data_IF_203693557175
#
_entry.id   IF_203693557175
#
_cell.length_a   1.000
_cell.length_b   1.000
_cell.length_c   1.000
_cell.angle_alpha   90.00
_cell.angle_beta   90.00
_cell.angle_gamma   90.00
#
_symmetry.space_group_name_H-M   'P 1'
#
loop_
_entity.id
_entity.type
_entity.pdbx_description
1 polymer ?
#
# COMPACT_ATOMS: atom_id res chain seq x y z
N UNK A 1 32.83 6.78 -5.44
CA UNK A 1 32.39 5.72 -5.70
C UNK A 1 31.28 4.92 -4.35
N UNK A 2 31.06 5.30 -2.95
CA UNK A 2 30.50 5.02 -1.87
C UNK A 2 29.21 5.44 -2.22
N UNK A 3 28.66 6.63 -2.94
CA UNK A 3 27.82 6.63 -3.34
C UNK A 3 26.55 6.26 -4.16
N UNK A 4 27.18 5.61 -5.70
CA UNK A 4 26.88 5.25 -6.19
C UNK A 4 26.48 3.40 -5.80
N UNK A 5 27.15 2.93 -4.58
CA UNK A 5 26.97 1.36 -3.84
C UNK A 5 25.49 1.78 -3.22
N UNK A 6 25.47 2.60 -2.63
CA UNK A 6 24.27 3.22 -1.90
C UNK A 6 22.96 2.81 -2.89
N UNK A 7 23.02 3.84 -3.74
CA UNK A 7 22.23 4.04 -5.44
C UNK A 7 21.81 2.29 -5.70
N UNK A 8 22.73 1.65 -5.82
CA UNK A 8 22.45 0.41 -6.11
C UNK A 8 21.49 -0.83 -5.05
N UNK A 9 22.11 -0.19 -4.26
CA UNK A 9 21.09 -1.28 -2.33
C UNK A 9 19.64 -0.69 -2.74
N UNK A 10 19.65 0.62 -2.99
CA UNK A 10 18.34 0.91 -2.71
C UNK A 10 17.51 0.87 -4.21
N UNK A 11 17.95 0.09 -4.84
CA UNK A 11 17.21 -0.47 -6.29
C UNK A 11 16.95 -1.58 -6.41
N UNK A 12 16.82 -2.61 -5.50
CA UNK A 12 17.03 -4.03 -5.39
C UNK A 12 15.79 -4.19 -4.25
N UNK A 13 15.15 -3.27 -4.05
CA UNK A 13 13.42 -3.42 -3.12
C UNK A 13 12.65 -2.82 -3.86
N UNK A 14 12.68 -2.62 -5.31
CA UNK A 14 11.40 -2.92 -6.24
C UNK A 14 10.58 -4.02 -6.45
N UNK A 15 9.07 -4.46 -5.70
CA UNK A 15 8.42 -5.17 -6.98
C UNK A 15 8.94 -5.90 -8.02
N UNK A 16 8.70 -6.42 -8.88
CA UNK A 16 8.78 -7.74 -10.11
C UNK A 16 8.06 -6.20 -11.14
N UNK A 17 6.79 -5.93 -10.90
CA UNK A 17 6.15 -4.75 -11.71
C UNK A 17 6.45 -3.39 -11.46
N UNK A 18 7.51 -2.81 -10.31
CA UNK A 18 7.97 -1.38 -10.04
C UNK A 18 8.95 -0.95 -11.07
N UNK A 19 9.51 -1.59 -12.04
CA UNK A 19 10.20 -0.96 -13.08
C UNK A 19 10.22 0.12 -14.07
N UNK A 20 9.23 1.07 -13.54
CA UNK A 20 8.52 1.90 -14.45
C UNK A 20 8.53 3.05 -14.36
N UNK A 21 8.23 4.56 -14.69
CA UNK A 21 8.18 5.46 -14.42
C UNK A 21 6.79 5.96 -15.14
N UNK A 22 5.78 6.10 -14.05
CA UNK A 22 4.76 6.61 -14.46
C UNK A 22 4.61 7.89 -15.59
N UNK A 23 5.59 8.46 -15.55
CA UNK A 23 5.77 9.92 -16.11
C UNK A 23 6.42 9.52 -17.54
N UNK A 24 7.08 8.44 -17.85
CA UNK A 24 8.20 7.58 -18.67
C UNK A 24 7.67 6.39 -18.97
N UNK A 25 6.99 6.17 -19.24
CA UNK A 25 5.98 4.53 -19.60
C UNK A 25 6.14 4.26 -20.56
N UNK A 26 6.74 3.06 -20.96
CA UNK A 26 6.60 2.27 -22.56
C UNK A 26 6.14 2.95 -23.62
N UNK A 27 5.96 3.26 -24.43
CA UNK A 27 4.75 3.90 -25.36
C UNK A 27 3.83 2.96 -26.23
N UNK A 28 4.76 1.43 -26.35
CA UNK A 28 5.23 0.14 -26.93
C UNK A 28 3.71 -0.66 -26.34
N UNK A 29 4.45 -0.34 -24.25
CA UNK A 29 2.70 -1.37 -24.03
C UNK A 29 2.03 -0.34 -23.61
N UNK A 30 1.67 0.65 -23.64
CA UNK A 30 0.89 1.78 -23.44
C UNK A 30 -0.75 1.29 -23.93
N UNK A 31 -1.55 0.44 -23.36
CA UNK A 31 -2.92 0.32 -23.85
C UNK A 31 -4.45 0.18 -23.05
N UNK A 32 -5.11 0.19 -23.09
CA UNK A 32 -6.30 0.21 -22.05
C UNK A 32 -5.92 -1.61 -21.19
N UNK A 33 -5.95 -1.38 -20.07
CA UNK A 33 -5.69 -2.29 -18.79
C UNK A 33 -6.80 -3.70 -19.08
N UNK A 34 -7.98 -3.33 -19.26
CA UNK A 34 -8.69 -4.48 -19.62
C UNK A 34 -8.60 -5.06 -20.92
N UNK A 35 -8.26 -4.13 -21.99
CA UNK A 35 -7.64 -4.81 -22.64
C UNK A 35 -6.70 -5.73 -22.85
N UNK A 36 -5.53 -5.11 -22.37
CA UNK A 36 -4.55 -6.10 -22.29
C UNK A 36 -4.26 -7.52 -21.46
N UNK A 37 -5.43 -6.84 -20.52
CA UNK A 37 -5.92 -8.39 -19.41
C UNK A 37 -7.27 -9.34 -20.37
N UNK A 38 -7.78 -9.01 -20.57
CA UNK A 38 -8.67 -9.70 -22.13
C UNK A 38 -7.69 -10.63 -22.28
N UNK A 39 -7.10 -9.80 -23.97
CA UNK A 39 -6.00 -10.29 -24.32
C UNK A 39 -5.07 -11.74 -23.90
N UNK A 40 -4.83 -11.09 -22.56
CA UNK A 40 -3.41 -12.27 -22.13
C UNK A 40 -4.64 -13.34 -21.72
N UNK A 41 -6.13 -13.19 -20.90
CA UNK A 41 -6.64 -14.40 -20.80
C UNK A 41 -7.38 -14.89 -22.24
N UNK A 42 -7.57 -14.78 -23.64
CA UNK A 42 -7.37 -15.06 -24.66
C UNK A 42 -6.12 -16.63 -24.96
N UNK A 43 -5.32 -15.74 -25.33
CA UNK A 43 -4.20 -16.13 -25.20
C UNK A 43 -3.85 -17.50 -23.83
N UNK A 44 -4.09 -17.53 -23.13
CA UNK A 44 -4.43 -18.25 -21.63
C UNK A 44 -5.11 -19.70 -22.54
N UNK A 45 -6.22 -19.46 -22.80
CA UNK A 45 -7.46 -20.18 -23.07
C UNK A 45 -6.82 -20.91 -24.41
N UNK A 46 -6.14 -20.64 -25.59
CA UNK A 46 -5.71 -21.04 -26.52
C UNK A 46 -4.31 -21.63 -26.10
N UNK A 47 -4.02 -21.72 -25.07
CA UNK A 47 -2.44 -22.17 -24.44
C UNK A 47 -1.00 -21.45 -25.27
N UNK A 48 -1.65 -20.34 -25.95
CA UNK A 48 -0.54 -19.23 -26.01
C UNK A 48 0.56 -18.75 -24.85
N UNK A 49 1.29 -20.03 -24.62
CA UNK A 49 1.77 -19.37 -23.03
C UNK A 49 2.65 -18.21 -23.24
N UNK A 50 3.44 -18.07 -23.99
CA UNK A 50 4.60 -17.08 -23.80
C UNK A 50 4.10 -15.80 -24.51
N UNK A 51 3.13 -15.29 -25.10
CA UNK A 51 1.98 -14.63 -25.31
C UNK A 51 1.12 -13.82 -24.08
N UNK A 52 0.44 -15.22 -23.51
CA UNK A 52 0.03 -15.03 -22.49
C UNK A 52 0.66 -14.04 -20.99
N UNK A 53 1.83 -15.12 -20.88
CA UNK A 53 2.44 -14.51 -20.10
C UNK A 53 2.64 -12.96 -20.38
N UNK A 54 3.55 -12.54 -21.67
CA UNK A 54 3.45 -11.18 -22.38
C UNK A 54 2.42 -10.29 -21.09
N UNK A 55 1.28 -10.46 -21.92
CA UNK A 55 0.10 -9.47 -21.91
C UNK A 55 -0.51 -9.47 -20.59
N UNK A 56 -0.27 -10.23 -19.75
CA UNK A 56 -0.64 -10.67 -18.11
C UNK A 56 0.33 -9.71 -17.17
N UNK A 57 1.45 -9.81 -18.10
CA UNK A 57 2.53 -8.92 -17.09
C UNK A 57 2.38 -7.20 -17.47
N UNK A 58 2.18 -6.85 -18.52
CA UNK A 58 1.60 -5.96 -18.96
C UNK A 58 0.39 -5.08 -18.57
N UNK A 59 -0.58 -5.92 -18.29
CA UNK A 59 -1.80 -5.85 -17.52
C UNK A 59 -1.12 -5.71 -16.06
N UNK A 60 -0.16 -6.02 -15.33
CA UNK A 60 -0.04 -5.90 -14.13
C UNK A 60 0.75 -4.36 -13.90
N UNK A 61 1.65 -4.21 -14.90
CA UNK A 61 2.29 -2.52 -15.34
C UNK A 61 1.36 -1.52 -15.51
N UNK A 62 0.21 -2.33 -16.41
CA UNK A 62 -1.02 -1.05 -16.80
C UNK A 62 -1.51 -0.43 -15.86
N UNK A 63 -1.78 -1.78 -14.40
CA UNK A 63 -2.98 -1.23 -13.65
C UNK A 63 -2.08 -0.72 -12.30
N UNK A 64 -0.81 -1.06 -12.17
CA UNK A 64 -0.07 -0.16 -11.30
C UNK A 64 0.18 1.16 -12.26
N UNK A 65 0.49 1.53 -13.13
CA UNK A 65 0.60 3.10 -13.81
C UNK A 65 -0.81 3.74 -13.49
N UNK A 66 -1.86 2.85 -13.35
CA UNK A 66 -3.03 3.82 -13.20
C UNK A 66 -3.46 4.36 -11.91
N UNK A 67 -2.98 3.39 -10.52
CA UNK A 67 -3.11 3.31 -8.99
C UNK A 67 -2.14 4.37 -8.76
N UNK A 68 -0.49 4.61 -9.43
CA UNK A 68 0.16 5.87 -9.39
C UNK A 68 0.06 6.60 -9.75
N UNK A 69 -0.42 6.75 -11.01
CA UNK A 69 -1.07 8.23 -11.66
C UNK A 69 -2.40 8.66 -10.71
N UNK A 70 -3.20 7.74 -10.02
CA UNK A 70 -4.08 8.64 -9.73
C UNK A 70 -3.86 8.85 -8.16
N UNK A 71 -3.09 8.02 -7.58
CA UNK A 71 -2.50 8.41 -6.25
C UNK A 71 -1.70 9.74 -6.26
N UNK A 72 -1.08 10.06 -7.04
CA UNK A 72 -0.15 11.36 -7.27
C UNK A 72 -0.92 12.40 -7.28
N UNK A 73 -2.22 12.22 -8.93
CA UNK A 73 -2.95 13.62 -8.79
C UNK A 73 -4.17 13.75 -7.70
N UNK A 74 -4.61 12.82 -6.80
CA UNK A 74 -5.29 13.09 -5.90
C UNK A 74 -4.60 13.55 -4.36
N UNK A 75 -2.90 13.49 -4.47
CA UNK A 75 -2.45 14.10 -3.36
C UNK A 75 -2.28 15.01 -3.62
N UNK A 76 -2.13 15.70 -4.93
CA UNK A 76 -1.14 16.63 -5.08
C UNK A 76 -2.79 17.64 -5.08
N UNK A 77 -3.80 17.29 -5.35
CA UNK A 77 -5.06 18.03 -5.40
C UNK A 77 -5.84 18.11 -3.97
N UNK A 78 -4.88 17.89 -3.31
CA UNK A 78 -5.68 17.41 -1.47
C UNK A 78 -6.07 18.96 -1.26
N UNK A 79 -5.19 20.03 -1.52
CA UNK A 79 -5.01 21.34 -0.33
C UNK A 79 -6.39 22.26 -1.74
N UNK A 80 -6.73 22.13 -3.09
CA UNK A 80 -6.77 22.64 -4.17
C UNK A 80 -8.33 22.75 -3.31
N UNK A 81 -9.48 22.06 -2.52
CA UNK A 81 -10.67 21.65 -2.16
C UNK A 81 -10.56 22.51 -1.10
N UNK A 82 -10.08 23.14 -0.06
CA UNK A 82 -9.98 23.65 0.83
C UNK A 82 -10.47 25.37 0.65
N UNK A 83 -11.73 25.41 1.11
CA UNK A 83 -12.01 27.09 1.34
C UNK A 83 -10.78 27.89 1.72
N UNK A 84 -11.26 29.09 1.41
CA UNK A 84 -9.82 30.22 1.95
C UNK A 84 -10.63 30.05 3.14
N UNK A 85 -9.67 31.14 4.42
CA UNK A 85 -10.52 30.99 5.63
C UNK A 85 -11.40 32.03 5.60
N UNK A 86 -12.70 31.90 5.67
CA UNK A 86 -13.38 33.01 5.53
C UNK A 86 -13.86 33.53 6.88
N UNK A 87 -14.27 34.66 7.23
CA UNK A 87 -14.67 35.34 8.19
C UNK A 87 -16.06 34.99 8.72
N UNK A 88 -16.17 35.13 10.48
CA UNK A 88 -17.50 34.41 11.04
C UNK A 88 -18.92 34.80 9.93
N UNK A 89 -19.24 34.45 8.80
CA UNK A 89 -20.40 35.09 8.32
C UNK A 89 -21.92 34.67 8.64
N UNK A 90 -22.74 35.39 9.18
CA UNK A 90 -24.14 35.34 9.18
C UNK A 90 -24.61 33.79 8.92
N UNK A 91 -25.11 32.91 9.24
CA UNK A 91 -25.08 31.54 8.78
C UNK A 91 -26.71 31.30 7.96
N UNK A 92 -26.45 30.92 6.76
CA UNK A 92 -27.35 30.36 6.13
C UNK A 92 -27.64 29.02 4.83
N UNK A 93 -27.85 28.36 5.16
CA UNK A 93 -27.52 26.89 4.94
C UNK A 93 -27.09 26.93 3.46
N UNK A 94 -27.59 27.64 2.70
CA UNK A 94 -27.68 27.78 1.14
C UNK A 94 -25.96 28.21 0.78
N UNK A 95 -25.70 29.68 1.91
CA UNK A 95 -23.95 29.55 1.72
C UNK A 95 -23.20 28.45 1.93
N UNK A 96 -23.15 27.55 2.73
CA UNK A 96 -22.30 26.82 3.20
C UNK A 96 -22.21 25.60 2.08
N UNK A 97 -23.47 25.21 1.57
CA UNK A 97 -23.60 24.27 0.42
C UNK A 97 -22.85 24.72 -0.66
N UNK A 98 -23.16 26.09 -0.97
CA UNK A 98 -22.16 26.83 -2.48
C UNK A 98 -20.78 26.59 -1.83
N UNK A 99 -20.26 26.97 -0.98
CA UNK A 99 -19.13 27.30 0.27
C UNK A 99 -18.32 25.60 -0.58
N UNK A 100 -19.23 24.29 -0.29
CA UNK A 100 -18.70 23.23 -0.26
C UNK A 100 -18.64 22.51 -1.93
N UNK A 101 -19.75 23.17 -2.49
CA UNK A 101 -19.82 22.69 -3.88
C UNK A 101 -18.52 23.63 -4.62
N UNK A 102 -18.16 24.89 -4.48
CA UNK A 102 -16.85 25.20 -4.48
C UNK A 102 -15.35 24.90 -3.90
N UNK A 103 -15.43 24.34 -3.13
CA UNK A 103 -14.07 23.48 -2.97
C UNK A 103 -14.32 22.40 -4.08
N UNK A 104 -14.90 21.16 -4.26
CA UNK A 104 -15.59 20.25 -5.42
C UNK A 104 -14.63 20.56 -6.35
N UNK A 105 -15.24 21.81 -6.99
CA UNK A 105 -15.38 22.66 -8.14
C UNK A 105 -13.80 22.56 -8.62
N UNK A 106 -13.49 23.39 -7.87
CA UNK A 106 -11.66 24.00 -7.47
C UNK A 106 -10.76 22.69 -7.25
N UNK A 107 -11.23 21.76 -6.72
CA UNK A 107 -10.43 19.92 -6.88
C UNK A 107 -10.91 19.69 -8.11
N UNK A 108 -11.89 19.66 -8.44
CA UNK A 108 -12.37 18.67 -10.06
C UNK A 108 -11.29 19.50 -11.01
N UNK A 109 -10.93 20.51 -10.87
CA UNK A 109 -10.44 21.62 -12.01
C UNK A 109 -9.00 21.29 -11.92
N UNK A 110 -7.93 21.27 -10.75
CA UNK A 110 -7.25 20.90 -10.30
C UNK A 110 -6.80 18.73 -10.97
N UNK A 111 -7.56 18.21 -10.20
CA UNK A 111 -7.36 17.10 -10.97
C UNK A 111 -7.39 16.54 -12.76
N UNK A 112 -8.63 17.55 -13.36
CA UNK A 112 -8.17 17.51 -14.91
C UNK A 112 -6.85 18.03 -15.12
N UNK A 113 -6.30 19.02 -15.16
CA UNK A 113 -5.12 19.50 -15.61
C UNK A 113 -4.04 18.67 -14.70
N UNK A 114 -4.65 18.45 -13.36
CA UNK A 114 -3.21 16.97 -13.55
C UNK A 114 -3.36 15.24 -14.56
N UNK A 115 -4.40 14.91 -14.50
CA UNK A 115 -4.58 14.17 -15.20
C UNK A 115 -4.39 13.85 -16.71
N UNK A 116 -4.54 14.91 -17.28
CA UNK A 116 -4.80 15.78 -18.68
C UNK A 116 -3.23 15.33 -19.07
N UNK A 117 -2.07 15.53 -17.64
CA UNK A 117 -0.85 15.02 -18.20
C UNK A 117 -0.05 13.93 -18.01
N UNK A 118 -0.97 12.78 -17.89
CA UNK A 118 -0.49 11.57 -17.61
C UNK A 118 -0.92 10.64 -18.31
N UNK A 119 0.17 9.54 -18.97
CA UNK A 119 -0.39 8.85 -19.94
C UNK A 119 -1.67 7.53 -19.43
N UNK A 120 -1.55 7.26 -18.39
CA UNK A 120 -2.75 6.47 -17.54
C UNK A 120 -4.01 6.62 -18.22
N UNK A 121 -4.39 8.37 -18.05
CA UNK A 121 -5.51 8.96 -18.55
C UNK A 121 -5.70 9.02 -19.73
N UNK A 122 -4.93 8.42 -20.83
CA UNK A 122 -5.07 8.39 -22.38
C UNK A 122 -5.66 7.21 -22.58
N UNK A 123 -5.83 6.37 -21.50
CA UNK A 123 -6.45 5.47 -21.78
C UNK A 123 -8.29 4.91 -21.53
N UNK A 124 -8.82 4.17 -22.21
CA UNK A 124 -10.19 3.89 -21.20
C UNK A 124 -9.98 3.32 -20.02
N UNK A 125 -10.82 3.40 -19.28
CA UNK A 125 -10.88 3.74 -17.49
C UNK A 125 -11.34 2.31 -17.42
N UNK A 126 -10.43 1.16 -16.91
CA UNK A 126 -11.09 -0.22 -16.52
C UNK A 126 -12.48 -0.38 -15.28
N UNK A 127 -12.66 -1.04 -15.98
CA UNK A 127 -14.44 -1.67 -15.08
C UNK A 127 -13.87 -1.53 -13.65
N UNK A 128 -14.52 -1.48 -12.92
CA UNK A 128 -14.46 -1.84 -11.17
C UNK A 128 -14.03 -3.06 -10.73
N UNK A 129 -14.69 -4.25 -11.35
CA UNK A 129 -15.11 -5.41 -10.93
C UNK A 129 -13.41 -6.00 -11.11
N UNK A 130 -13.10 -5.57 -12.69
CA UNK A 130 -11.38 -5.59 -13.27
C UNK A 130 -10.71 -5.30 -11.97
N UNK A 131 -10.87 -3.78 -11.56
CA UNK A 131 -10.11 -3.13 -10.44
C UNK A 131 -9.89 -4.04 -9.06
N UNK A 132 -10.89 -4.52 -8.72
CA UNK A 132 -10.95 -5.51 -7.48
C UNK A 132 -10.41 -6.65 -8.23
N UNK A 133 -10.10 -7.38 -8.32
CA UNK A 133 -9.47 -8.88 -9.18
C UNK A 133 -8.10 -8.37 -9.16
N UNK A 134 -7.75 -7.19 -9.34
CA UNK A 134 -6.34 -7.07 -9.28
C UNK A 134 -5.64 -6.79 -8.02
N UNK A 135 -6.68 -5.86 -6.97
CA UNK A 135 -6.64 -6.41 -5.99
C UNK A 135 -6.58 -7.35 -5.07
N UNK A 136 -6.77 -8.20 -5.20
CA UNK A 136 -7.10 -9.61 -4.86
C UNK A 136 -6.36 -10.80 -5.52
N UNK A 137 -5.37 -9.96 -5.83
CA UNK A 137 -4.09 -10.70 -7.09
C UNK A 137 -4.60 -11.51 -7.71
N UNK A 138 -5.92 -11.61 -8.16
CA UNK A 138 -6.29 -12.57 -9.19
C UNK A 138 -5.35 -12.75 -10.03
N UNK A 139 -4.67 -12.09 -11.13
CA UNK A 139 -3.72 -12.11 -12.34
C UNK A 139 -3.26 -13.34 -11.82
N UNK A 140 -2.45 -13.51 -10.50
CA UNK A 140 -1.19 -14.11 -10.39
C UNK A 140 -1.48 -15.76 -10.21
N UNK A 141 -2.90 -16.29 -10.32
CA UNK A 141 -3.84 -17.32 -10.36
C UNK A 141 -3.50 -18.09 -12.13
N UNK A 142 -3.93 -17.11 -13.03
CA UNK A 142 -3.23 -17.29 -14.43
C UNK A 142 -1.44 -17.35 -14.68
N UNK A 143 -0.73 -16.21 -14.27
CA UNK A 143 0.60 -15.68 -14.38
C UNK A 143 1.07 -17.43 -13.63
N UNK A 144 1.07 -17.76 -12.36
CA UNK A 144 1.41 -18.68 -11.69
C UNK A 144 1.48 -19.94 -13.25
N UNK A 145 0.35 -20.36 -13.60
CA UNK A 145 0.41 -21.77 -14.65
C UNK A 145 1.09 -21.62 -16.04
N UNK A 146 0.75 -20.34 -16.51
CA UNK A 146 1.35 -19.39 -17.29
C UNK A 146 2.99 -19.67 -17.55
N UNK A 147 3.40 -19.03 -16.37
CA UNK A 147 4.83 -19.36 -16.03
C UNK A 147 5.26 -20.66 -16.35
N UNK A 148 4.80 -21.56 -15.44
CA UNK A 148 4.42 -23.08 -15.50
C UNK A 148 4.58 -23.91 -16.75
N UNK A 149 3.93 -23.74 -17.54
CA UNK A 149 3.90 -24.16 -18.85
C UNK A 149 5.22 -23.87 -19.95
N UNK A 150 5.08 -22.21 -19.50
CA UNK A 150 6.56 -21.55 -20.38
C UNK A 150 7.76 -22.38 -19.67
N UNK A 151 8.00 -23.39 -19.29
CA UNK A 151 9.17 -23.89 -18.63
C UNK A 151 9.77 -22.62 -17.55
N UNK A 152 9.19 -21.70 -17.16
CA UNK A 152 9.71 -20.66 -16.36
C UNK A 152 9.29 -20.92 -14.69
N UNK A 153 9.73 -22.11 -14.12
CA UNK A 153 9.74 -22.59 -12.56
C UNK A 153 9.95 -21.00 -11.29
N UNK A 154 10.88 -20.20 -12.01
CA UNK A 154 10.85 -19.22 -10.53
C UNK A 154 9.84 -18.43 -10.68
N UNK A 155 9.65 -17.92 -11.79
CA UNK A 155 8.42 -16.82 -11.98
C UNK A 155 7.14 -17.64 -11.37
N UNK A 156 6.75 -18.95 -11.77
CA UNK A 156 5.95 -19.46 -11.73
C UNK A 156 5.53 -19.39 -9.90
N UNK A 157 6.50 -20.14 -9.42
CA UNK A 157 6.58 -20.65 -7.64
C UNK A 157 6.73 -19.03 -6.98
N UNK A 158 6.93 -18.14 -7.64
CA UNK A 158 7.09 -16.56 -6.73
C UNK A 158 5.34 -16.03 -6.94
N UNK A 159 4.67 -16.74 -8.28
CA UNK A 159 3.23 -15.77 -8.67
C UNK A 159 2.33 -16.74 -7.99
N UNK A 160 2.83 -17.90 -7.58
CA UNK A 160 1.64 -18.81 -6.94
C UNK A 160 1.79 -18.56 -5.09
N UNK A 161 2.93 -17.81 -4.75
CA UNK A 161 3.26 -17.87 -3.16
C UNK A 161 2.84 -16.42 -3.15
N UNK A 162 2.73 -15.14 -4.19
CA UNK A 162 2.59 -14.24 -4.27
C UNK A 162 0.41 -13.79 -4.02
N UNK A 163 -0.15 -14.89 -4.99
CA UNK A 163 -1.59 -15.73 -4.58
C UNK A 163 -1.95 -15.52 -3.43
N UNK A 164 -1.09 -17.01 -2.79
CA UNK A 164 -1.54 -17.60 -1.91
C UNK A 164 -1.79 -16.58 -0.82
N UNK A 165 -0.48 -15.52 -0.44
CA UNK A 165 -1.03 -14.19 0.78
C UNK A 165 -2.58 -13.60 0.73
N UNK A 166 -3.15 -13.76 -0.50
CA UNK A 166 -4.63 -13.16 -0.55
C UNK A 166 -5.47 -14.27 -0.36
N UNK A 167 -4.87 -15.42 -0.52
CA UNK A 167 -6.02 -16.95 -0.60
C UNK A 167 -5.17 -17.60 0.11
N UNK A 168 -5.43 -17.48 0.95
CA UNK A 168 -4.23 -18.70 2.12
C UNK A 168 -4.93 -20.17 2.11
N UNK A 169 -6.46 -20.24 1.98
CA UNK A 169 -7.43 -21.41 1.75
C UNK A 169 -7.50 -22.00 0.35
N UNK A 170 -6.90 -21.31 -1.05
CA UNK A 170 -6.96 -21.81 -2.18
C UNK A 170 -6.10 -23.57 -2.45
N UNK A 171 -7.34 -24.44 -2.19
CA UNK A 171 -6.67 -25.68 -2.25
C UNK A 171 -5.98 -26.23 -3.50
N UNK A 172 -6.46 -25.81 -4.62
CA UNK A 172 -5.35 -25.60 -5.92
C UNK A 172 -4.00 -25.13 -5.91
N UNK A 173 -3.80 -24.21 -5.47
CA UNK A 173 -2.93 -23.35 -5.36
C UNK A 173 -1.49 -23.91 -3.96
N UNK A 174 -2.63 -24.56 -3.06
CA UNK A 174 -1.89 -25.16 -1.63
C UNK A 174 -0.93 -25.81 -2.63
N UNK A 175 -1.88 -26.92 -3.41
CA UNK A 175 -1.12 -28.49 -3.95
C UNK A 175 -0.54 -27.76 -4.94
N UNK A 176 -0.63 -27.13 -5.97
CA UNK A 176 0.55 -26.58 -6.51
C UNK A 176 1.98 -26.22 -6.24
N UNK A 177 1.96 -24.96 -4.82
CA UNK A 177 2.75 -24.69 -4.07
C UNK A 177 3.19 -26.04 -3.13
N UNK A 178 2.72 -27.30 -2.69
CA UNK A 178 3.23 -28.20 -2.68
C UNK A 178 4.50 -29.43 -2.99
N UNK A 179 4.02 -29.16 -4.12
CA UNK A 179 4.66 -29.36 -5.56
C UNK A 179 5.81 -28.98 -5.90
N UNK A 180 5.58 -27.17 -5.96
CA UNK A 180 6.85 -26.65 -6.07
C UNK A 180 8.40 -26.84 -5.10
N UNK A 181 7.59 -26.96 -3.63
CA UNK A 181 8.28 -27.20 -2.38
C UNK A 181 9.23 -28.42 -2.65
N UNK A 182 8.65 -29.61 -3.37
CA UNK A 182 9.22 -30.81 -3.69
C UNK A 182 10.51 -30.69 -4.75
N UNK A 183 10.64 -29.36 -5.66
CA UNK A 183 11.48 -29.34 -6.24
C UNK A 183 12.92 -28.73 -5.52
N UNK A 184 14.23 -29.23 -5.73
CA UNK A 184 15.10 -28.49 -5.56
C UNK A 184 15.38 -27.00 -5.57
N UNK A 185 15.98 -26.25 -4.39
CA UNK A 185 16.35 -24.82 -4.45
C UNK A 185 14.76 -23.97 -4.72
N UNK A 186 13.68 -24.88 -4.81
CA UNK A 186 12.61 -23.88 -5.41
C UNK A 186 12.33 -22.83 -3.89
N UNK A 187 12.50 -23.11 -2.83
CA UNK A 187 13.01 -22.03 -1.39
C UNK A 187 13.07 -20.17 -1.94
N UNK A 188 14.35 -20.80 -2.66
CA UNK A 188 14.75 -19.49 -3.31
C UNK A 188 13.73 -18.34 -4.22
N UNK A 189 13.04 -18.87 -4.62
CA UNK A 189 11.68 -18.25 -5.62
C UNK A 189 10.55 -18.11 -4.95
N UNK A 190 10.55 -18.62 -3.37
CA UNK A 190 9.51 -18.07 -2.54
C UNK A 190 9.70 -16.97 -2.43
N UNK A 191 8.76 -16.04 -3.06
CA UNK A 191 9.14 -14.18 -2.89
C UNK A 191 7.57 -13.90 -3.10
N UNK A 192 7.18 -12.72 -2.55
CA UNK A 192 5.63 -11.87 -2.87
C UNK A 192 6.47 -11.06 -3.83
N UNK A 193 5.68 -10.84 -5.13
CA UNK A 193 6.10 -10.04 -6.05
C UNK A 193 5.31 -8.60 -6.02
N UNK A 194 4.68 -8.74 -4.61
CA UNK A 194 3.97 -7.15 -4.53
C UNK A 194 4.43 -6.71 -3.28
N UNK A 195 5.36 -7.28 -2.77
CA UNK A 195 6.11 -7.06 -1.10
C UNK A 195 6.18 -5.02 -1.09
N UNK A 196 6.29 -4.67 -0.27
CA UNK A 196 6.26 -3.11 -0.16
C UNK A 196 7.52 -2.88 0.84
N UNK A 197 8.47 -1.50 0.38
CA UNK A 197 9.49 -1.50 0.79
C UNK A 197 9.34 -1.34 2.54
N UNK A 198 8.42 -1.25 2.81
CA UNK A 198 8.92 -0.85 4.74
C UNK A 198 8.40 -2.34 5.38
N UNK A 199 7.86 -3.16 4.52
CA UNK A 199 7.43 -4.68 4.59
C UNK A 199 9.25 -5.62 5.00
N UNK A 200 10.01 -4.89 4.12
CA UNK A 200 11.45 -5.51 4.26
C UNK A 200 12.45 -5.62 5.28
N UNK A 201 11.75 -3.63 5.29
CA UNK A 201 12.46 -3.13 6.95
C UNK A 201 11.97 -3.46 8.05
N UNK A 202 10.86 -3.77 8.20
CA UNK A 202 9.94 -4.30 9.66
C UNK A 202 10.14 -5.47 9.22
N UNK A 203 10.28 -6.61 8.80
CA UNK A 203 10.81 -8.20 8.91
C UNK A 203 12.20 -8.24 9.07
N UNK A 204 13.20 -7.23 8.46
CA UNK A 204 14.77 -7.26 9.21
C UNK A 204 15.05 -6.60 10.66
N UNK A 205 13.86 -5.70 11.21
CA UNK A 205 14.11 -5.18 12.27
C UNK A 205 13.55 -5.84 13.22
N UNK A 206 12.48 -6.82 13.09
CA UNK A 206 11.95 -7.73 14.02
C UNK A 206 12.88 -8.76 13.95
N UNK A 207 13.84 -9.28 13.25
CA UNK A 207 15.21 -10.24 13.07
C UNK A 207 15.96 -9.65 14.28
N UNK A 208 16.48 -8.32 14.05
CA UNK A 208 17.46 -7.60 14.91
C UNK A 208 16.71 -7.95 16.54
N UNK A 209 15.80 -7.49 16.42
CA UNK A 209 14.96 -7.34 18.34
C UNK A 209 14.91 -8.87 18.38
N UNK A 210 14.58 -9.74 18.20
CA UNK A 210 14.93 -10.97 18.37
C UNK A 210 16.34 -11.42 18.62
N UNK A 211 17.38 -10.80 18.03
CA UNK A 211 19.38 -11.17 18.09
C UNK A 211 19.41 -10.06 19.05
N UNK A 212 18.80 -9.40 19.77
CA UNK A 212 19.36 -8.26 21.03
C UNK A 212 20.26 -7.42 20.26
N UNK A 213 19.80 -6.92 19.06
CA UNK A 213 20.70 -5.93 18.15
C UNK A 213 19.79 -4.57 18.13
N UNK A 214 19.37 -4.18 19.22
CA UNK A 214 18.17 -2.68 19.26
C UNK A 214 18.88 -2.01 18.81
N UNK A 215 20.04 -1.56 17.97
CA UNK A 215 19.92 -0.07 17.22
C UNK A 215 19.58 -0.46 15.64
N UNK A 216 20.05 -1.47 15.57
CA UNK A 216 19.48 -2.16 14.06
C UNK A 216 17.99 -2.09 14.01
N UNK A 217 17.24 -2.59 14.92
CA UNK A 217 15.72 -2.91 15.12
C UNK A 217 15.43 -1.31 15.34
N UNK A 218 15.71 -0.56 16.02
CA UNK A 218 15.50 0.72 15.64
C UNK A 218 15.65 1.71 14.39
N UNK A 219 17.18 1.33 14.16
CA UNK A 219 17.10 1.94 12.19
C UNK A 219 16.38 1.67 11.57
N UNK A 220 15.58 0.12 11.26
CA UNK A 220 14.71 -0.61 10.43
C UNK A 220 13.48 -0.04 10.51
N UNK A 221 12.76 0.07 12.16
CA UNK A 221 11.62 0.61 12.36
C UNK A 221 11.22 1.73 11.91
N UNK A 222 12.22 2.93 12.63
CA UNK A 222 12.20 4.78 12.42
C UNK A 222 11.98 4.80 10.49
N UNK A 223 12.33 3.74 9.37
CA UNK A 223 12.52 3.81 8.27
C UNK A 223 10.87 2.94 7.81
N UNK A 224 10.63 2.36 8.32
CA UNK A 224 9.59 1.16 7.87
C UNK A 224 8.28 2.15 8.64
N UNK A 225 8.15 3.08 9.14
CA UNK A 225 7.06 3.61 9.98
C UNK A 225 6.70 4.60 8.69
N UNK A 226 7.32 5.89 8.37
CA UNK A 226 7.21 6.62 7.30
C UNK A 226 7.39 5.91 6.18
N UNK A 227 7.79 4.92 5.60
CA UNK A 227 7.60 4.27 4.06
C UNK A 227 5.82 3.50 4.92
N UNK A 228 5.53 2.88 5.73
CA UNK A 228 3.92 2.56 5.82
C UNK A 228 3.17 3.63 5.63
N UNK A 229 3.51 4.72 6.40
CA UNK A 229 2.61 5.54 6.26
C UNK A 229 1.97 6.49 5.04
N UNK A 230 3.38 6.64 4.11
CA UNK A 230 3.67 7.03 2.63
C UNK A 230 2.52 6.38 1.79
N UNK A 231 3.00 4.80 1.94
CA UNK A 231 1.82 3.80 1.05
C UNK A 231 0.73 3.62 1.47
N UNK A 232 0.41 4.13 3.09
CA UNK A 232 -0.99 4.20 3.52
C UNK A 232 -1.69 5.56 2.88
N UNK A 233 -1.05 6.73 2.57
CA UNK A 233 -1.56 7.65 1.92
C UNK A 233 -1.77 7.60 0.32
N UNK A 234 -0.85 6.93 -0.07
CA UNK A 234 -1.13 6.78 -1.56
C UNK A 234 -2.38 5.72 -1.98
N UNK A 235 -2.35 4.98 -1.45
CA UNK A 235 -3.67 4.19 -0.97
C UNK A 235 -4.90 4.85 -1.25
N UNK A 236 -4.98 5.66 0.02
CA UNK A 236 -6.07 6.38 0.28
C UNK A 236 -6.41 7.45 -1.25
N UNK A 237 -5.28 8.17 -1.56
CA UNK A 237 -5.25 8.77 -2.34
C UNK A 237 -6.09 8.14 -3.68
N UNK A 238 -5.01 6.60 -4.19
CA UNK A 238 -5.95 6.06 -5.07
C UNK A 238 -7.42 5.79 -5.26
N UNK A 239 -7.80 5.69 -4.10
CA UNK A 239 -8.97 5.37 -3.93
C UNK A 239 -10.66 6.49 -4.12
N UNK A 240 -9.99 7.55 -4.89
CA UNK A 240 -10.53 8.26 -5.24
C UNK A 240 -10.76 8.42 -6.75
N UNK A 241 -10.30 7.44 -7.73
CA UNK A 241 -10.27 6.98 -8.94
C UNK A 241 -11.70 8.07 -9.45
N UNK A 242 -11.59 7.74 -11.33
CA UNK A 242 -13.36 8.00 -11.91
C UNK A 242 -13.59 6.30 -11.31
N UNK A 243 -15.02 6.88 -11.51
CA UNK A 243 -15.72 5.68 -11.47
C UNK A 243 -16.99 5.35 -13.46
N UNK A 244 -16.69 4.24 -13.83
CA UNK A 244 -17.81 4.40 -14.81
C UNK A 244 -19.25 4.85 -14.36
N UNK A 245 -19.85 5.60 -14.96
CA UNK A 245 -21.66 5.81 -14.46
C UNK A 245 -22.41 4.67 -15.10
N UNK A 246 -22.67 3.69 -14.37
CA UNK A 246 -23.72 2.51 -15.22
C UNK A 246 -25.03 3.51 -15.20
N UNK A 247 -25.49 3.66 -14.34
CA UNK A 247 -26.84 3.91 -14.17
C UNK A 247 -27.18 5.63 -13.85
N UNK A 248 -27.91 6.40 -14.02
CA UNK A 248 -28.10 7.68 -13.88
C UNK A 248 -29.31 8.19 -12.85
N UNK A 249 -28.81 7.95 -11.72
CA UNK A 249 -29.54 8.52 -10.46
C UNK A 249 -29.41 9.95 -10.09
N UNK A 250 -30.87 10.72 -9.49
CA UNK A 250 -30.22 12.13 -9.36
C UNK A 250 -29.33 12.61 -8.63
N UNK A 251 -28.97 13.88 -8.58
CA UNK A 251 -27.61 14.53 -8.68
C UNK A 251 -26.92 13.73 -7.28
N UNK A 252 -27.57 14.31 -6.25
CA UNK A 252 -27.38 14.14 -4.98
C UNK A 252 -26.89 12.66 -4.33
N UNK A 253 -27.91 11.91 -5.54
CA UNK A 253 -27.67 9.87 -4.76
C UNK A 253 -26.89 9.72 -5.75
N UNK A 254 -26.12 10.33 -6.75
CA UNK A 254 -24.90 10.23 -7.43
C UNK A 254 -23.91 10.51 -6.40
N UNK A 255 -23.52 11.44 -6.24
CA UNK A 255 -22.40 11.87 -5.53
C UNK A 255 -22.40 10.70 -4.15
N UNK A 256 -23.42 10.55 -3.19
CA UNK A 256 -23.41 10.06 -2.28
C UNK A 256 -23.03 8.59 -2.42
N UNK A 257 -23.75 8.18 -3.54
CA UNK A 257 -23.04 6.69 -3.75
C UNK A 257 -21.69 6.48 -4.05
N UNK A 258 -21.11 7.83 -4.85
CA UNK A 258 -19.58 7.56 -5.14
C UNK A 258 -18.81 8.07 -3.91
N UNK A 259 -19.09 8.87 -3.25
CA UNK A 259 -18.42 9.40 -1.58
C UNK A 259 -18.98 8.12 -0.69
N UNK A 260 -19.63 6.87 -0.45
CA UNK A 260 -19.63 5.96 0.07
C UNK A 260 -18.49 4.79 -0.73
N UNK A 261 -18.30 4.43 -1.85
CA UNK A 261 -17.67 3.40 -2.64
C UNK A 261 -16.26 4.13 -2.25
N UNK A 262 -15.90 5.23 -2.49
CA UNK A 262 -14.39 5.88 -1.67
C UNK A 262 -14.09 5.45 -0.61
N UNK A 263 -15.00 5.97 0.20
CA UNK A 263 -14.97 5.74 1.60
C UNK A 263 -14.73 4.21 2.26
N UNK A 264 -15.40 3.16 1.14
CA UNK A 264 -15.31 2.10 1.18
C UNK A 264 -13.81 1.56 1.21
N UNK A 265 -13.02 1.78 -0.13
CA UNK A 265 -11.97 1.36 -0.46
C UNK A 265 -10.64 1.97 0.51
N UNK A 266 -11.54 3.62 1.01
CA UNK A 266 -9.70 3.87 2.05
C UNK A 266 -10.57 3.24 3.65
N UNK A 267 -11.23 2.71 3.97
CA UNK A 267 -11.09 2.07 5.22
C UNK A 267 -10.17 0.52 4.93
N UNK A 268 -10.86 0.27 3.69
CA UNK A 268 -9.58 -1.76 3.45
C UNK A 268 -7.94 -1.13 3.44
N UNK A 269 -7.32 0.03 3.27
CA UNK A 269 -6.46 0.79 3.20
C UNK A 269 -5.19 -0.52 3.87
N UNK A 270 -5.50 0.35 5.17
CA UNK A 270 -4.67 -0.67 6.44
C UNK A 270 -4.73 -2.11 6.38
N UNK A 271 -6.01 -2.92 6.39
CA UNK A 271 -6.06 -4.20 6.10
C UNK A 271 -5.12 -4.56 4.91
N UNK A 272 -5.13 -3.67 3.79
CA UNK A 272 -4.79 -4.11 2.45
C UNK A 272 -3.54 -3.93 2.65
N UNK A 273 -2.86 -3.24 3.31
CA UNK A 273 -1.38 -2.97 3.47
C UNK A 273 -0.81 -3.85 4.99
N UNK A 274 -1.33 -4.33 5.47
CA UNK A 274 -0.95 -5.24 6.60
C UNK A 274 -0.20 -6.39 5.77
N UNK A 275 1.01 -6.31 6.19
CA UNK A 275 1.97 -7.79 5.85
C UNK A 275 1.57 -8.93 6.11
N UNK A 276 1.86 -10.14 6.01
CA UNK A 276 2.03 -11.61 6.10
C UNK A 276 2.99 -12.32 6.02
N UNK A 277 3.16 -12.31 7.52
CA UNK A 277 4.73 -12.85 7.90
C UNK A 277 4.58 -14.56 8.13
N UNK A 278 5.00 -15.22 7.41
CA UNK A 278 4.44 -16.99 7.78
C UNK A 278 3.86 -17.49 7.69
N UNK A 279 2.85 -16.83 7.13
CA UNK A 279 1.22 -17.11 6.70
C UNK A 279 0.31 -16.25 7.86
N UNK A 280 0.60 -15.42 8.68
CA UNK A 280 -0.14 -14.89 10.17
C UNK A 280 0.50 -13.51 9.30
N UNK A 281 -1.37 -12.87 9.39
CA UNK A 281 -1.44 -11.13 9.38
C UNK A 281 -0.76 -11.09 10.38
N UNK A 282 -0.12 -9.74 10.45
CA UNK A 282 0.32 -8.50 12.08
C UNK A 282 -0.75 -8.18 11.87
N UNK A 283 -1.29 -8.62 13.04
CA UNK A 283 -2.64 -7.90 13.63
C UNK A 283 -1.83 -6.00 14.50
N UNK A 284 -2.49 -5.50 14.56
CA UNK A 284 -2.26 -3.58 15.06
C UNK A 284 -0.77 -3.38 14.24
N UNK A 285 -1.02 -3.58 13.06
CA UNK A 285 0.74 -3.45 12.28
C UNK A 285 1.24 -1.85 12.81
N UNK A 286 0.84 -0.97 12.90
CA UNK A 286 1.18 0.18 13.21
C UNK A 286 1.85 0.24 14.61
N UNK A 287 0.84 -0.54 15.58
CA UNK A 287 1.18 -0.27 17.30
C UNK A 287 1.94 -1.13 17.41
N UNK A 288 2.32 -2.40 16.62
CA UNK A 288 3.21 -3.30 17.18
C UNK A 288 4.62 -2.65 16.76
N UNK A 289 4.91 -2.01 15.24
CA UNK A 289 6.14 -1.00 14.98
C UNK A 289 6.65 -0.24 16.38
N UNK A 290 5.68 0.56 16.85
CA UNK A 290 5.62 1.04 17.86
C UNK A 290 5.91 0.76 19.44
N UNK A 291 5.44 -0.58 19.48
CA UNK A 291 5.93 -1.21 20.04
C UNK A 291 7.34 -2.02 20.34
N UNK A 292 8.10 -2.49 19.35
CA UNK A 292 9.38 -2.43 18.76
C UNK A 292 10.11 -1.65 19.19
N UNK A 293 9.98 -0.01 18.66
CA UNK A 293 10.70 0.86 19.18
C UNK A 293 10.94 0.96 20.14
N UNK A 294 9.44 1.41 20.99
CA UNK A 294 9.85 0.99 22.51
C UNK A 294 10.46 0.71 23.37
N UNK A 295 10.34 -0.81 22.93
CA UNK A 295 11.31 -2.00 23.79
C UNK A 295 12.47 -1.50 23.60
N UNK A 296 12.79 -1.26 22.36
CA UNK A 296 14.12 -1.48 21.47
C UNK A 296 14.89 0.33 22.31
N UNK A 297 14.50 1.51 22.44
CA UNK A 297 14.65 2.54 22.88
C UNK A 297 15.19 2.70 24.78
N UNK A 298 13.94 1.78 25.08
CA UNK A 298 14.14 1.31 26.76
C UNK A 298 15.53 0.55 27.28
N UNK A 299 15.95 -0.16 26.30
CA UNK A 299 17.06 -1.27 26.19
C UNK A 299 17.94 -0.52 25.90
N UNK A 300 18.47 0.78 25.59
CA UNK A 300 19.27 1.57 25.31
C UNK A 300 19.41 2.73 26.08
N UNK A 301 18.53 2.58 27.32
CA UNK A 301 18.35 3.69 28.08
C UNK A 301 18.01 5.36 27.31
N UNK A 302 17.58 5.07 26.30
CA UNK A 302 16.81 6.35 25.57
C UNK A 302 15.03 6.96 26.01
N UNK A 303 14.89 7.04 26.97
CA UNK A 303 13.67 6.86 27.65
C UNK A 303 12.71 8.08 27.17
N UNK A 304 13.18 9.16 26.46
CA UNK A 304 12.53 9.76 25.83
C UNK A 304 11.95 9.19 24.71
N UNK A 305 12.18 9.11 23.43
CA UNK A 305 11.99 8.32 22.67
C UNK A 305 10.40 7.02 23.29
N UNK A 306 11.34 6.32 24.18
CA UNK A 306 10.74 5.19 24.46
C UNK A 306 9.30 5.48 25.23
N UNK A 307 9.31 6.86 25.88
CA UNK A 307 8.34 7.37 26.61
C UNK A 307 7.19 7.88 25.11
N UNK A 308 7.97 8.47 23.98
CA UNK A 308 6.42 9.35 23.00
C UNK A 308 6.44 7.80 22.51
N UNK A 309 7.09 6.84 22.01
CA UNK A 309 6.29 5.70 21.54
C UNK A 309 5.21 4.73 21.71
N UNK A 310 5.36 4.61 23.39
CA UNK A 310 3.96 4.37 24.45
C UNK A 310 3.08 5.17 24.17
N UNK A 311 3.26 6.47 23.96
CA UNK A 311 2.02 7.40 23.54
C UNK A 311 1.74 7.18 21.71
N UNK A 312 3.06 7.04 20.93
CA UNK A 312 2.31 6.66 19.44
C UNK A 312 1.50 5.21 19.17
N UNK A 313 1.99 4.64 19.93
CA UNK A 313 1.09 3.10 20.03
C UNK A 313 -0.24 2.82 20.94
N UNK A 314 -0.65 3.84 22.48
CA UNK A 314 -2.08 4.02 22.68
C UNK A 314 -2.81 4.56 21.54
N UNK A 315 -2.02 5.74 20.68
CA UNK A 315 -2.85 6.07 19.32
C UNK A 315 -4.22 4.65 18.89
N UNK A 316 -3.14 3.83 18.62
CA UNK A 316 -3.67 2.69 17.82
C UNK A 316 -4.56 1.62 18.76
N UNK A 317 -4.09 1.35 20.07
CA UNK A 317 -4.46 0.68 20.77
C UNK A 317 -4.83 0.76 22.04
N UNK A 318 -6.00 2.32 22.26
CA UNK A 318 -6.08 2.34 23.79
C UNK A 318 -6.18 1.62 25.14
N UNK A 319 -6.48 -0.05 24.61
CA UNK A 319 -6.63 -0.80 25.79
C UNK A 319 -5.84 -1.57 26.51
N UNK A 320 -4.89 -1.69 25.38
CA UNK A 320 -3.91 -2.28 26.03
C UNK A 320 -3.08 -2.19 27.24
N UNK A 321 -3.47 -2.71 28.33
CA UNK A 321 -3.40 -2.44 29.62
C UNK A 321 -1.71 -2.62 30.14
N UNK A 322 -0.94 -3.30 29.47
CA UNK A 322 0.61 -3.09 29.91
C UNK A 322 1.37 -1.98 29.16
N UNK A 323 1.00 -1.39 27.90
CA UNK A 323 1.50 -0.55 27.50
C UNK A 323 0.86 0.80 28.00
N UNK A 324 -0.12 0.83 28.60
CA UNK A 324 -0.57 2.01 29.92
C UNK A 324 0.10 1.85 31.25
N UNK A 325 0.65 0.63 31.65
CA UNK A 325 1.63 0.20 33.20
C UNK A 325 2.77 0.98 32.24
N UNK A 326 3.56 0.70 31.35
CA UNK A 326 4.69 1.62 30.94
C UNK A 326 4.48 2.66 30.91
N UNK A 327 3.13 3.78 30.98
CA UNK A 327 2.97 4.92 30.64
C UNK A 327 2.99 5.57 31.26
N UNK A 328 2.63 4.75 33.15
CA UNK A 328 2.81 4.98 34.54
C UNK A 328 4.02 4.67 35.03
N UNK A 329 4.76 3.50 34.36
CA UNK A 329 5.89 3.64 34.51
C UNK A 329 6.86 4.62 34.20
N UNK A 330 7.00 5.40 33.34
CA UNK A 330 7.44 6.30 32.73
C UNK A 330 7.31 7.60 33.14
N UNK A 331 5.51 7.72 33.78
CA UNK A 331 5.25 9.28 34.04
C UNK A 331 6.14 9.18 35.59
N UNK A 332 5.89 7.71 36.41
CA UNK A 332 6.54 7.78 37.84
C UNK A 332 8.31 7.98 37.75
N UNK A 333 8.69 7.73 36.83
CA UNK A 333 10.25 7.76 36.68
C UNK A 333 10.54 9.32 36.05
N UNK A 334 9.95 9.98 35.99
CA UNK A 334 9.72 11.24 35.27
C UNK A 334 11.34 12.20 35.49
N UNK A 335 11.12 12.30 36.76
CA UNK A 335 12.14 13.11 36.68
C UNK A 335 13.60 12.53 37.03
N UNK A 336 13.93 11.30 37.22
CA UNK A 336 14.72 10.63 37.09
C UNK A 336 15.47 10.30 36.03
N UNK A 337 14.51 10.78 34.87
CA UNK A 337 14.94 10.10 33.41
C UNK A 337 14.94 11.91 32.60
N UNK A 338 14.62 12.58 33.40
CA UNK A 338 14.83 14.00 32.76
C UNK A 338 13.55 14.25 31.69
N UNK A 339 12.41 13.43 32.01
CA UNK A 339 11.05 13.24 31.34
C UNK A 339 10.23 14.75 31.01
N UNK A 340 10.00 15.32 29.87
CA UNK A 340 9.12 16.82 30.44
C UNK A 340 7.55 16.05 29.65
N UNK A 341 6.41 16.71 29.89
CA UNK A 341 5.50 16.44 29.04
C UNK A 341 4.76 16.31 27.41
N UNK A 342 5.67 16.89 27.19
CA UNK A 342 6.32 16.56 25.85
C UNK A 342 6.63 15.05 25.29
N UNK A 343 7.39 14.64 26.05
CA UNK A 343 8.14 13.11 26.06
C UNK A 343 6.78 12.00 26.18
N UNK A 344 4.99 12.56 26.63
CA UNK A 344 4.83 11.52 26.38
C UNK A 344 3.85 12.14 25.10
N UNK A 345 3.57 13.18 24.52
CA UNK A 345 2.96 13.20 23.51
C UNK A 345 2.96 12.38 22.31
N UNK A 346 2.05 11.43 21.77
CA UNK A 346 2.46 10.73 20.17
C UNK A 346 3.11 11.77 19.53
N UNK A 347 3.91 11.10 18.61
CA UNK A 347 4.65 11.09 17.56
C UNK A 347 4.04 11.90 16.62
N UNK A 348 4.69 13.30 15.72
CA UNK A 348 4.26 13.60 14.84
C UNK A 348 4.60 13.24 13.35
#
# INVERSE_FOLDING_TARGET
>A
MWVAALAALLAAAGAQYERYSFRSFPRDELMPLESAYRYGLDQYSTENWPESVSYLEVSMRLYRLLRDSEAFCHRNCSAAGQPPPAPPAPAGAALEELRLLSGVLRRAQCLRRCKQGLPAFRQAQPGRDLLEEFQRREPYKYLQFAYFKANNLPKAIAAAHTFLLKHPDDEMMQRNMAYYKSIPDAEEHIKDLEIKPYENLFVRAVRAYNGDNWRTSISDMELALPDFFKAYDDCIAACEGSREITDFKDFYLSIADHYIEVLACKVQCESNLTPIIGGFVVEKFVATMYHYLQFAYYKLNDMKNAASCAASYLLFDEKDEVMKQNMVYYQYHKDKWGLTEEDFQPRS
#
